data_IF_652378480739
#
_entry.id   IF_652378480739
#
_cell.length_a   1.000
_cell.length_b   1.000
_cell.length_c   1.000
_cell.angle_alpha   90.00
_cell.angle_beta   90.00
_cell.angle_gamma   90.00
#
_symmetry.space_group_name_H-M   'P 1'
#
loop_
_entity.id
_entity.type
_entity.pdbx_description
1 polymer ?
#
# COMPACT_ATOMS: atom_id res chain seq x y z
N UNK A 1 -4.44 11.27 -17.29
CA UNK A 1 -4.17 12.87 -17.17
C UNK A 1 -3.26 13.44 -17.79
N UNK A 2 -3.16 14.37 -17.85
CA UNK A 2 -2.08 15.35 -18.45
C UNK A 2 -1.32 16.25 -17.77
N UNK A 3 0.06 16.98 -18.27
CA UNK A 3 0.53 17.30 -17.74
C UNK A 3 0.20 18.39 -16.81
N UNK A 4 -0.76 19.35 -17.48
CA UNK A 4 -1.03 20.13 -16.76
C UNK A 4 -2.16 20.58 -15.51
N UNK A 5 -2.83 18.93 -15.91
CA UNK A 5 -3.81 18.31 -15.12
C UNK A 5 -3.06 18.02 -13.35
N UNK A 6 -1.82 17.15 -13.64
CA UNK A 6 -1.09 16.82 -12.87
C UNK A 6 -0.53 17.92 -12.28
N UNK A 7 -0.08 19.22 -12.53
CA UNK A 7 0.41 20.17 -12.29
C UNK A 7 0.02 20.55 -11.04
N UNK A 8 -1.85 21.06 -11.82
CA UNK A 8 -2.60 21.57 -10.82
C UNK A 8 -3.27 20.52 -9.31
N UNK A 9 -3.25 19.62 -9.97
CA UNK A 9 -3.96 18.89 -8.36
C UNK A 9 -2.21 18.87 -7.10
N UNK A 10 -1.41 18.85 -8.16
CA UNK A 10 0.00 18.38 -7.20
C UNK A 10 -0.07 19.95 -7.01
N UNK A 11 -0.30 21.18 -6.81
CA UNK A 11 0.39 22.53 -6.90
C UNK A 11 1.85 22.55 -7.28
N UNK A 12 2.16 22.28 -8.16
CA UNK A 12 3.53 22.30 -8.44
C UNK A 12 3.70 22.48 -10.16
N UNK A 13 4.68 23.26 -10.33
CA UNK A 13 5.15 23.80 -11.91
C UNK A 13 5.17 22.94 -12.94
N UNK A 14 4.52 23.27 -14.44
CA UNK A 14 4.19 22.34 -15.31
C UNK A 14 5.66 21.60 -16.10
N UNK A 15 6.92 22.41 -16.00
CA UNK A 15 7.55 21.66 -16.71
C UNK A 15 8.56 20.71 -15.47
N UNK A 16 8.05 20.67 -13.94
CA UNK A 16 8.84 20.30 -12.69
C UNK A 16 7.84 19.06 -13.28
N UNK A 17 6.55 18.66 -13.68
CA UNK A 17 6.03 17.97 -13.77
C UNK A 17 5.95 16.89 -15.31
N UNK A 18 6.26 17.75 -16.24
CA UNK A 18 6.80 17.53 -17.43
C UNK A 18 8.09 16.46 -17.43
N UNK A 19 9.30 16.92 -16.75
CA UNK A 19 10.31 16.26 -16.31
C UNK A 19 10.22 14.93 -15.11
N UNK A 20 9.18 14.71 -14.96
CA UNK A 20 8.98 13.45 -13.53
C UNK A 20 8.11 12.33 -14.51
N UNK A 21 6.98 13.17 -15.40
CA UNK A 21 6.26 12.13 -16.24
C UNK A 21 7.39 11.41 -17.65
N UNK A 22 8.36 12.22 -17.69
CA UNK A 22 8.88 11.39 -18.94
C UNK A 22 10.31 10.39 -18.19
N UNK A 23 10.36 10.71 -17.14
CA UNK A 23 11.25 9.81 -16.28
C UNK A 23 10.25 8.94 -15.98
N UNK A 24 9.29 8.96 -15.51
CA UNK A 24 8.73 7.80 -15.69
C UNK A 24 7.90 7.07 -16.82
N UNK A 25 7.80 7.70 -17.79
CA UNK A 25 7.27 6.85 -19.05
C UNK A 25 8.52 6.21 -19.63
N UNK A 26 10.21 6.64 -19.78
CA UNK A 26 10.96 6.10 -20.26
C UNK A 26 11.05 5.08 -18.95
N UNK A 27 10.99 4.65 -17.86
CA UNK A 27 11.12 3.92 -16.62
C UNK A 27 10.18 3.27 -16.91
N UNK A 28 8.69 2.79 -17.84
CA UNK A 28 7.74 1.66 -17.75
C UNK A 28 6.72 2.08 -16.71
N UNK A 29 7.17 2.95 -16.07
CA UNK A 29 5.70 3.42 -14.88
C UNK A 29 4.56 3.79 -15.28
N UNK A 30 4.54 4.97 -16.52
CA UNK A 30 3.62 5.19 -17.19
C UNK A 30 3.68 5.50 -18.47
N UNK A 31 2.72 5.50 -19.22
CA UNK A 31 2.76 5.39 -21.18
C UNK A 31 1.61 6.29 -21.55
N UNK A 32 1.55 6.77 -22.48
CA UNK A 32 0.61 7.73 -23.39
C UNK A 32 -0.25 7.16 -24.32
N UNK A 33 -1.55 7.51 -23.39
CA UNK A 33 -2.44 6.56 -24.23
C UNK A 33 -3.64 7.23 -25.25
N UNK A 34 -3.29 8.62 -25.18
CA UNK A 34 -3.39 9.54 -26.28
C UNK A 34 -2.91 10.99 -25.96
N UNK A 35 -4.01 11.46 -27.14
CA UNK A 35 -3.88 13.35 -26.91
C UNK A 35 -4.74 13.75 -26.60
N UNK A 36 -5.02 15.11 -25.88
CA UNK A 36 -5.93 15.87 -25.26
C UNK A 36 -5.55 17.39 -25.85
N UNK A 37 -6.87 17.71 -26.49
CA UNK A 37 -6.17 19.42 -26.77
C UNK A 37 -7.13 20.23 -25.66
N UNK A 38 -5.87 21.00 -24.76
CA UNK A 38 -6.19 21.79 -24.04
C UNK A 38 -6.03 23.18 -24.81
N UNK A 39 -7.13 24.25 -24.78
CA UNK A 39 -6.58 25.41 -25.14
C UNK A 39 -5.78 25.33 -27.02
N UNK A 40 -6.12 24.64 -27.64
CA UNK A 40 -6.00 24.06 -28.69
C UNK A 40 -4.11 23.55 -28.74
N UNK A 41 -3.36 23.58 -27.88
CA UNK A 41 -2.26 22.87 -27.89
C UNK A 41 -2.70 21.43 -27.70
N UNK A 42 -2.16 20.40 -28.33
CA UNK A 42 -1.89 18.85 -27.97
C UNK A 42 -1.28 18.80 -26.82
N UNK A 43 -1.50 18.09 -25.85
CA UNK A 43 -1.00 17.77 -24.39
C UNK A 43 -1.16 15.98 -24.78
N UNK A 44 -0.05 15.15 -24.39
CA UNK A 44 -0.14 13.72 -24.08
C UNK A 44 -0.86 13.48 -22.59
N UNK A 45 -1.58 12.57 -23.04
CA UNK A 45 -2.70 11.66 -21.84
C UNK A 45 -2.10 10.58 -21.30
N UNK A 46 -1.54 10.92 -19.75
CA UNK A 46 -0.61 9.11 -19.21
C UNK A 46 -1.40 8.80 -18.81
N UNK A 47 -1.38 7.50 -18.50
CA UNK A 47 -1.59 6.41 -17.71
C UNK A 47 -0.84 5.56 -17.32
N UNK A 48 -1.19 5.00 -16.00
CA UNK A 48 -0.35 4.38 -15.59
C UNK A 48 -0.02 2.77 -16.14
N UNK A 49 0.88 2.31 -15.83
CA UNK A 49 1.35 0.84 -16.84
C UNK A 49 0.92 -0.36 -16.03
N UNK A 50 0.82 0.00 -14.66
CA UNK A 50 0.35 -1.53 -14.03
C UNK A 50 -0.46 -0.37 -12.54
N UNK A 51 -1.54 -1.89 -12.23
CA UNK A 51 -2.49 -1.53 -11.44
C UNK A 51 -1.69 -1.04 -9.73
N UNK A 52 -0.79 -1.39 -9.73
CA UNK A 52 0.14 -1.63 -8.68
C UNK A 52 1.79 -1.42 -8.70
N UNK A 53 2.84 -0.92 -7.94
CA UNK A 53 3.57 -0.72 -7.73
C UNK A 53 4.39 -1.05 -6.91
N UNK A 54 5.40 -2.29 -6.63
CA UNK A 54 6.00 -2.48 -5.18
C UNK A 54 7.51 -1.71 -5.07
N UNK A 55 7.52 -0.76 -4.13
CA UNK A 55 8.78 -0.14 -3.98
C UNK A 55 9.68 -1.06 -3.08
N UNK A 56 10.98 -1.50 -4.11
CA UNK A 56 11.76 -2.29 -2.81
C UNK A 56 12.87 -1.07 -2.72
N UNK A 57 13.28 -0.78 -1.61
CA UNK A 57 14.44 0.22 -1.97
C UNK A 57 15.46 -0.50 -1.77
N UNK A 58 16.45 0.27 -2.97
CA UNK A 58 17.94 -0.03 -2.30
C UNK A 58 19.36 0.66 -1.36
N UNK A 59 18.16 1.47 -1.04
CA UNK A 59 18.94 2.52 0.47
C UNK A 59 18.36 2.53 1.25
N UNK A 60 18.57 3.04 2.40
CA UNK A 60 18.31 3.39 4.29
C UNK A 60 17.36 4.97 3.96
N UNK A 61 17.93 5.57 3.09
CA UNK A 61 16.76 6.59 2.94
C UNK A 61 15.62 6.04 2.68
N UNK A 62 15.85 4.86 1.65
CA UNK A 62 14.41 4.46 0.74
C UNK A 62 13.76 3.74 2.08
N UNK A 63 14.32 3.26 2.90
CA UNK A 63 13.62 2.40 3.77
C UNK A 63 12.77 3.41 4.69
N UNK A 64 13.39 4.78 5.41
CA UNK A 64 12.98 5.54 6.52
C UNK A 64 11.38 6.39 5.58
N UNK A 65 11.24 6.59 4.47
CA UNK A 65 10.58 7.30 3.54
C UNK A 65 9.11 5.47 3.85
N UNK A 66 9.91 4.10 3.30
CA UNK A 66 8.92 3.11 3.40
C UNK A 66 8.22 3.20 4.95
N UNK A 67 9.08 3.12 6.09
CA UNK A 67 8.80 3.14 7.48
C UNK A 67 7.61 4.51 7.57
N UNK A 68 7.77 5.33 7.04
CA UNK A 68 6.77 7.12 7.20
C UNK A 68 5.43 6.08 6.74
N UNK A 69 5.23 6.17 5.55
CA UNK A 69 4.83 5.34 4.59
C UNK A 69 4.02 5.10 5.59
N UNK A 70 4.03 3.61 5.94
CA UNK A 70 3.57 2.68 6.63
C UNK A 70 2.99 2.67 7.69
N UNK A 71 3.84 3.67 8.34
CA UNK A 71 2.88 4.67 9.87
C UNK A 71 2.19 5.20 9.64
N UNK A 72 1.89 6.23 8.49
CA UNK A 72 0.58 6.97 8.27
C UNK A 72 -0.25 6.16 7.62
N UNK A 73 -0.34 4.78 6.38
CA UNK A 73 -1.05 3.76 6.22
C UNK A 73 -1.97 2.94 7.33
N UNK A 74 -0.97 2.35 8.47
CA UNK A 74 -1.34 1.51 9.77
C UNK A 74 -2.49 2.54 10.16
N UNK A 75 -2.22 4.29 10.74
CA UNK A 75 -3.09 5.19 11.42
C UNK A 75 -4.57 5.56 10.43
N UNK A 76 -3.68 5.52 8.99
CA UNK A 76 -5.32 5.72 8.39
C UNK A 76 -6.11 4.42 8.70
N UNK A 77 -5.78 3.49 8.42
CA UNK A 77 -6.76 1.98 8.75
C UNK A 77 -7.43 1.83 10.27
N UNK A 78 -6.67 2.55 11.07
CA UNK A 78 -6.75 3.03 12.72
C UNK A 78 -8.14 3.61 12.44
N UNK A 79 -8.02 4.97 11.62
CA UNK A 79 -9.12 5.98 12.20
C UNK A 79 -10.46 5.72 10.86
N UNK A 80 -10.28 4.57 10.12
CA UNK A 80 -11.71 4.27 9.55
C UNK A 80 -11.81 2.94 10.51
N UNK A 81 -11.15 2.11 11.44
CA UNK A 81 -11.75 1.16 11.86
C UNK A 81 -12.40 2.10 13.10
N UNK A 82 -11.86 3.00 13.69
CA UNK A 82 -12.79 3.77 14.82
C UNK A 82 -13.94 3.96 14.32
N UNK A 83 -14.33 4.79 13.01
CA UNK A 83 -15.25 5.26 12.31
C UNK A 83 -16.38 4.12 12.01
N UNK A 84 -16.06 2.78 11.84
CA UNK A 84 -16.59 2.07 11.54
C UNK A 84 -17.02 1.08 13.56
N UNK A 85 -16.68 1.82 14.26
CA UNK A 85 -17.05 1.39 15.37
C UNK A 85 -16.26 0.43 15.70
N UNK A 86 -14.77 0.66 15.93
CA UNK A 86 -13.74 -0.14 16.41
C UNK A 86 -13.67 0.58 17.81
N UNK A 87 -13.29 0.29 18.97
CA UNK A 87 -13.20 1.11 20.02
C UNK A 87 -11.54 1.09 20.00
N UNK A 88 -10.65 1.90 19.31
CA UNK A 88 -9.15 2.03 19.33
C UNK A 88 -8.65 3.26 19.88
N UNK A 89 -7.70 3.18 20.42
CA UNK A 89 -6.86 4.17 20.61
C UNK A 89 -6.12 4.44 20.11
N UNK A 90 -5.42 5.14 19.15
CA UNK A 90 -4.78 5.54 18.57
C UNK A 90 -3.65 6.55 19.15
N UNK A 91 -2.35 5.92 18.82
CA UNK A 91 -1.05 6.28 19.62
C UNK A 91 -0.14 5.74 18.37
N UNK A 92 1.18 6.75 18.79
CA UNK A 92 2.59 6.17 18.12
C UNK A 92 2.99 4.38 18.03
N UNK A 93 3.06 4.14 19.68
CA UNK A 93 2.99 3.21 20.11
C UNK A 93 1.88 1.94 19.69
N UNK A 94 0.91 2.37 19.60
CA UNK A 94 -0.50 1.18 18.85
C UNK A 94 -0.01 0.92 17.61
N UNK A 95 0.46 2.15 16.61
CA UNK A 95 0.82 2.04 15.33
C UNK A 95 2.01 1.27 14.93
N UNK A 96 2.82 1.77 15.86
CA UNK A 96 4.38 0.95 15.31
C UNK A 96 3.96 -0.38 15.73
N UNK A 97 3.02 -1.06 16.75
CA UNK A 97 3.03 -2.48 17.14
C UNK A 97 2.26 -3.20 16.23
N UNK A 98 1.02 -2.23 15.28
CA UNK A 98 0.08 -3.07 14.34
C UNK A 98 1.23 -3.43 13.36
N UNK A 99 2.35 -2.53 12.73
CA UNK A 99 2.96 -2.91 11.97
C UNK A 99 3.73 -3.91 11.92
N UNK A 100 4.53 -4.04 12.92
CA UNK A 100 5.30 -5.18 13.48
C UNK A 100 4.32 -6.43 13.46
N UNK A 101 2.99 -6.46 14.14
CA UNK A 101 2.18 -7.47 13.65
C UNK A 101 1.71 -8.04 13.11
N UNK A 102 1.37 -6.90 11.86
CA UNK A 102 0.93 -7.57 10.35
C UNK A 102 2.42 -7.97 9.30
N UNK A 103 3.44 -7.12 9.90
CA UNK A 103 4.93 -8.02 9.41
C UNK A 103 5.45 -9.10 9.65
N UNK A 104 4.91 -9.64 10.93
CA UNK A 104 5.74 -10.80 11.68
C UNK A 104 4.53 -11.56 10.78
N UNK A 105 3.03 -11.28 10.86
CA UNK A 105 1.74 -12.05 10.36
C UNK A 105 2.49 -12.37 8.98
N UNK A 106 2.24 -11.53 8.48
CA UNK A 106 2.79 -11.67 6.91
C UNK A 106 4.27 -12.43 6.22
N UNK A 107 4.96 -12.39 7.13
CA UNK A 107 6.27 -13.25 6.67
C UNK A 107 6.09 -14.46 7.22
N UNK A 108 5.43 -14.91 8.05
CA UNK A 108 4.59 -16.33 8.57
C UNK A 108 3.94 -17.02 7.37
N UNK A 109 2.98 -16.08 7.18
CA UNK A 109 2.24 -16.65 6.12
C UNK A 109 2.81 -16.64 4.76
N UNK A 110 4.08 -15.88 4.45
CA UNK A 110 4.83 -15.71 2.91
C UNK A 110 5.31 -16.98 2.51
N UNK A 111 5.95 -18.05 3.56
CA UNK A 111 6.53 -19.42 3.71
C UNK A 111 5.39 -20.75 2.89
N UNK A 112 4.05 -20.19 3.29
CA UNK A 112 3.13 -21.04 2.57
C UNK A 112 2.94 -21.17 1.40
N UNK A 113 2.77 -19.50 1.28
CA UNK A 113 2.23 -19.09 -0.47
C UNK A 113 3.66 -19.19 -1.29
N UNK A 114 4.83 -19.49 -0.67
CA UNK A 114 6.38 -19.82 -1.92
C UNK A 114 6.15 -20.91 -2.36
N UNK A 115 5.49 -21.87 -1.68
CA UNK A 115 5.08 -23.02 -2.58
C UNK A 115 3.95 -23.45 -3.25
N UNK A 116 3.48 -22.20 -3.32
CA UNK A 116 2.05 -22.19 -4.74
C UNK A 116 2.27 -21.93 -5.88
N UNK A 117 2.68 -22.60 -6.92
CA UNK A 117 2.72 -22.17 -7.98
C UNK A 117 1.70 -22.17 -9.66
N UNK A 118 1.19 -21.76 -8.35
CA UNK A 118 -0.27 -21.00 -9.75
C UNK A 118 -0.09 -19.54 -9.74
N UNK A 119 -0.91 -18.81 -10.94
CA UNK A 119 -0.96 -17.32 -11.06
C UNK A 119 -1.64 -16.79 -9.97
N UNK A 120 -1.32 -15.93 -8.90
CA UNK A 120 -2.31 -15.57 -7.74
C UNK A 120 -2.12 -14.09 -8.18
N UNK A 121 -3.26 -13.47 -9.02
CA UNK A 121 -4.01 -11.76 -8.75
C UNK A 121 -3.67 -11.47 -7.16
N UNK A 122 -3.70 -10.11 -6.56
CA UNK A 122 -3.36 -9.13 -5.62
C UNK A 122 -4.93 -9.58 -4.68
N UNK A 123 -5.63 -9.43 -5.58
CA UNK A 123 -6.99 -9.76 -4.78
C UNK A 123 -7.44 -11.29 -3.86
N UNK A 124 -6.90 -11.86 -5.14
CA UNK A 124 -6.77 -13.42 -4.80
C UNK A 124 -5.73 -13.74 -3.39
N UNK A 125 -4.45 -13.28 -3.68
CA UNK A 125 -3.52 -13.32 -2.50
C UNK A 125 -4.33 -12.35 -1.36
N UNK A 126 -4.57 -11.94 -1.41
CA UNK A 126 -5.28 -10.83 -0.19
C UNK A 126 -6.62 -12.34 0.70
N UNK A 127 -7.18 -12.89 -0.74
CA UNK A 127 -8.15 -13.62 0.37
C UNK A 127 -7.80 -14.51 0.81
N UNK A 128 -6.55 -14.89 0.30
CA UNK A 128 -5.91 -16.59 0.56
C UNK A 128 -5.38 -16.18 1.91
N UNK A 129 -4.57 -14.70 2.25
CA UNK A 129 -4.09 -14.56 3.45
C UNK A 129 -4.75 -14.28 4.83
N UNK A 130 -6.41 -13.87 4.14
CA UNK A 130 -7.30 -14.10 5.19
C UNK A 130 -8.05 -15.04 5.58
N UNK A 131 -7.88 -16.38 4.35
CA UNK A 131 -8.95 -17.44 4.80
C UNK A 131 -7.45 -18.43 5.96
N UNK A 132 -6.07 -17.79 5.53
CA UNK A 132 -4.76 -19.08 6.11
C UNK A 132 -4.88 -18.35 7.63
N UNK A 133 -5.08 -17.07 8.05
CA UNK A 133 -5.43 -16.49 9.39
C UNK A 133 -6.45 -16.91 10.02
N UNK A 134 -7.65 -17.45 8.96
CA UNK A 134 -8.96 -17.93 9.96
C UNK A 134 -8.57 -19.39 10.14
N UNK A 135 -7.88 -20.66 9.28
CA UNK A 135 -7.06 -21.93 9.51
C UNK A 135 -6.63 -21.81 10.80
N UNK A 136 -5.74 -21.17 10.64
CA UNK A 136 -4.52 -21.00 11.79
C UNK A 136 -5.06 -20.58 13.11
N UNK A 137 -6.11 -19.61 13.53
CA UNK A 137 -6.78 -19.60 14.65
C UNK A 137 -7.92 -20.63 14.40
N UNK A 138 -8.53 -21.32 13.84
CA UNK A 138 -8.97 -22.76 14.42
C UNK A 138 -7.94 -23.94 14.97
N UNK A 139 -7.11 -23.85 14.00
CA UNK A 139 -6.10 -25.10 14.61
C UNK A 139 -4.72 -24.69 15.71
N UNK A 140 -4.37 -23.37 15.76
CA UNK A 140 -3.43 -23.30 16.94
C UNK A 140 -4.38 -22.41 17.76
N UNK A 141 -4.51 -22.99 19.12
CA UNK A 141 -5.07 -21.77 20.20
C UNK A 141 -3.75 -20.44 20.66
N UNK A 142 -2.55 -21.39 20.70
CA UNK A 142 -1.19 -19.75 20.58
C UNK A 142 -1.14 -19.07 19.90
N UNK A 143 -1.63 -19.20 18.79
CA UNK A 143 -1.81 -18.25 17.13
C UNK A 143 -3.21 -17.69 17.71
N UNK A 144 -4.33 -18.28 18.04
CA UNK A 144 -5.37 -17.48 18.32
C UNK A 144 -5.14 -16.13 19.47
N UNK A 145 -4.69 -16.66 20.38
CA UNK A 145 -4.86 -16.29 21.59
C UNK A 145 -3.90 -14.93 21.40
N UNK A 146 -2.90 -15.17 20.26
CA UNK A 146 -1.69 -13.90 19.96
C UNK A 146 -2.47 -12.89 19.39
N UNK A 147 -3.59 -13.49 18.30
CA UNK A 147 -4.44 -12.24 17.20
C UNK A 147 -5.32 -11.61 18.62
N UNK A 148 -5.88 -12.37 19.73
CA UNK A 148 -6.80 -11.83 20.39
C UNK A 148 -5.64 -10.88 21.46
N UNK A 149 -4.37 -10.82 21.79
CA UNK A 149 -3.83 -9.96 22.70
C UNK A 149 -3.59 -8.62 22.01
N UNK A 150 -3.33 -9.14 20.72
CA UNK A 150 -3.22 -7.82 19.80
C UNK A 150 -4.05 -7.32 19.68
N UNK A 151 -5.74 -7.65 19.62
CA UNK A 151 -6.31 -7.18 19.29
C UNK A 151 -7.13 -6.12 20.53
N UNK A 152 -6.60 -6.58 21.92
CA UNK A 152 -7.04 -6.66 22.85
C UNK A 152 -5.94 -5.12 23.33
N UNK A 153 -4.83 -5.55 23.04
CA UNK A 153 -3.97 -3.98 23.22
C UNK A 153 -4.54 -2.65 21.64
N UNK A 154 -5.05 -3.28 20.94
CA UNK A 154 -5.71 -2.09 20.09
C UNK A 154 -6.81 -1.38 21.16
N UNK A 155 -7.53 -1.94 21.76
CA UNK A 155 -8.76 -1.02 22.62
C UNK A 155 -8.03 0.33 23.62
N UNK A 156 -7.17 -0.32 23.98
CA UNK A 156 -6.98 0.23 25.22
C UNK A 156 -6.71 -0.63 26.73
#
# INVERSE_FOLDING_TARGET
MTVSQIADILQKDQSTIYRHMNKLEETGYVEVKGEKKTHHIPEKVYTRTAHFFILVPESEDASEILEEYSAKRMEQLYKLMKKMGANITITDEVITEGRRFLAALRSELFREYEKIDEPLDVIMLKKLELFLILFRMEESEAFRERIFRFMHKLRG
#
